data_IF_636454258207
#
_entry.id   IF_636454258207
#
_cell.length_a   1.000
_cell.length_b   1.000
_cell.length_c   1.000
_cell.angle_alpha   90.00
_cell.angle_beta   90.00
_cell.angle_gamma   90.00
#
_symmetry.space_group_name_H-M   'P 1'
#
loop_
_entity.id
_entity.type
_entity.pdbx_description
1 polymer ?
#
# COMPACT_ATOMS: atom_id res chain seq x y z
N UNK A 1 16.91 -45.03 -3.97
CA UNK A 1 15.37 -44.62 -5.21
C UNK A 1 15.02 -43.29 -5.12
N UNK A 2 15.71 -42.42 -6.10
CA UNK A 2 14.43 -41.85 -7.67
C UNK A 2 12.92 -41.52 -7.44
N UNK A 3 12.79 -40.96 -7.67
CA UNK A 3 13.21 -40.07 -8.84
C UNK A 3 12.99 -38.55 -8.37
N UNK A 4 13.82 -37.37 -8.91
CA UNK A 4 13.16 -35.97 -9.41
C UNK A 4 12.39 -35.96 -10.77
N UNK A 5 11.48 -35.03 -10.53
CA UNK A 5 10.12 -35.16 -11.70
C UNK A 5 11.19 -33.57 -12.32
N UNK A 6 11.72 -33.06 -13.45
CA UNK A 6 11.86 -31.86 -14.01
C UNK A 6 11.32 -31.57 -14.97
N UNK A 7 10.53 -30.25 -14.83
CA UNK A 7 9.74 -29.91 -16.45
C UNK A 7 10.24 -28.58 -17.18
N UNK A 8 10.90 -28.80 -18.00
CA UNK A 8 11.18 -27.38 -19.13
C UNK A 8 10.25 -26.99 -19.17
N UNK A 9 10.45 -25.24 -20.14
CA UNK A 9 9.16 -24.78 -20.91
C UNK A 9 9.14 -24.97 -21.98
N UNK A 10 7.97 -25.02 -22.38
CA UNK A 10 7.61 -25.04 -23.86
C UNK A 10 7.62 -23.64 -24.22
N UNK A 11 8.32 -23.40 -24.96
CA UNK A 11 8.43 -21.84 -25.83
C UNK A 11 7.38 -21.93 -26.81
N UNK A 12 6.69 -21.13 -27.63
CA UNK A 12 5.67 -21.02 -28.78
C UNK A 12 6.23 -19.65 -28.74
N UNK A 13 6.58 -19.78 -30.39
CA UNK A 13 6.90 -18.39 -31.43
C UNK A 13 5.93 -17.66 -31.94
N UNK A 14 5.91 -15.93 -31.89
CA UNK A 14 5.15 -15.10 -33.02
C UNK A 14 5.80 -15.47 -33.99
N UNK A 15 4.38 -15.01 -35.23
CA UNK A 15 4.71 -14.68 -36.60
C UNK A 15 5.05 -13.42 -36.90
N UNK A 16 5.52 -13.14 -37.52
CA UNK A 16 5.85 -12.01 -38.62
C UNK A 16 4.65 -10.74 -39.19
N UNK A 17 5.63 -9.29 -38.95
CA UNK A 17 4.91 -8.41 -39.59
C UNK A 17 3.93 -8.08 -41.00
N UNK A 18 3.20 -7.24 -41.09
CA UNK A 18 3.05 -6.75 -42.21
C UNK A 18 2.97 -5.19 -42.13
N UNK A 19 4.08 -4.41 -43.00
CA UNK A 19 4.15 -2.76 -42.55
C UNK A 19 3.17 -2.44 -44.23
N UNK A 20 2.31 -1.66 -44.04
CA UNK A 20 2.26 -0.91 -45.37
C UNK A 20 1.67 0.77 -44.70
N UNK A 21 2.80 1.46 -45.65
CA UNK A 21 2.81 2.85 -45.83
C UNK A 21 1.22 3.38 -46.78
N UNK A 22 1.14 4.61 -46.68
CA UNK A 22 0.80 5.33 -47.56
C UNK A 22 0.50 6.80 -47.07
N UNK A 23 1.42 7.48 -47.29
CA UNK A 23 1.44 8.92 -47.47
C UNK A 23 0.31 9.54 -48.01
N UNK A 24 -0.81 10.63 -47.52
CA UNK A 24 -1.23 11.57 -48.22
C UNK A 24 -1.16 13.29 -47.41
N UNK A 25 -0.60 13.75 -48.41
CA UNK A 25 -0.59 15.54 -47.77
C UNK A 25 -1.75 16.25 -48.06
N UNK A 26 -1.52 16.98 -47.48
CA UNK A 26 -2.02 18.83 -47.69
C UNK A 26 -2.95 18.92 -46.28
N UNK A 27 -2.80 20.08 -45.85
CA UNK A 27 -2.97 21.54 -46.01
C UNK A 27 -4.63 21.37 -45.08
N UNK A 28 -4.60 22.84 -44.75
CA UNK A 28 -3.95 24.24 -44.23
C UNK A 28 -4.58 24.60 -43.14
N UNK A 29 -4.41 26.14 -42.87
CA UNK A 29 -4.90 26.91 -42.25
C UNK A 29 -5.00 26.99 -40.12
N UNK A 30 -4.59 28.61 -39.96
CA UNK A 30 -4.10 28.81 -38.45
C UNK A 30 -5.21 28.88 -37.82
N UNK A 31 -5.18 29.06 -36.37
CA UNK A 31 -6.21 29.89 -35.70
C UNK A 31 -5.33 30.07 -33.97
N UNK A 32 -4.87 30.71 -33.74
CA UNK A 32 -5.11 30.68 -31.97
C UNK A 32 -4.40 30.37 -31.28
N UNK A 33 -2.89 30.32 -30.79
CA UNK A 33 -2.62 30.34 -29.43
C UNK A 33 -3.78 30.52 -28.40
N UNK A 34 -4.27 29.87 -27.84
CA UNK A 34 -5.10 29.61 -27.02
C UNK A 34 -3.88 28.77 -25.50
N UNK A 35 -3.60 29.88 -24.63
CA UNK A 35 -2.77 28.87 -23.66
C UNK A 35 -4.09 28.24 -22.62
N UNK A 36 -4.17 27.17 -22.82
CA UNK A 36 -4.61 26.04 -21.95
C UNK A 36 -4.50 26.12 -20.93
N UNK A 37 -4.99 26.24 -19.73
CA UNK A 37 -4.61 25.91 -18.34
C UNK A 37 -4.61 24.48 -18.03
N UNK A 38 -3.11 24.35 -17.97
CA UNK A 38 -2.99 23.33 -18.05
C UNK A 38 -3.63 22.40 -16.67
N UNK A 39 -3.81 21.54 -16.66
CA UNK A 39 -5.18 20.95 -15.51
C UNK A 39 -4.74 21.13 -13.89
N UNK A 40 -5.21 21.87 -13.37
CA UNK A 40 -5.03 21.67 -12.14
C UNK A 40 -4.78 20.06 -12.01
N UNK A 41 -3.84 19.91 -10.84
CA UNK A 41 -3.95 18.47 -10.28
C UNK A 41 -4.82 18.64 -8.93
N UNK A 42 -6.02 17.50 -9.65
CA UNK A 42 -6.52 17.58 -8.48
C UNK A 42 -5.84 16.81 -7.46
N UNK A 43 -5.28 17.16 -6.34
CA UNK A 43 -4.40 17.00 -4.78
C UNK A 43 -5.24 16.32 -4.07
N UNK A 44 -7.12 16.82 -4.21
CA UNK A 44 -7.82 15.99 -3.25
C UNK A 44 -8.66 14.99 -3.39
N UNK A 45 -8.57 14.04 -5.01
CA UNK A 45 -9.70 13.34 -4.82
C UNK A 45 -8.95 11.88 -5.55
N UNK A 46 -7.67 11.39 -5.57
CA UNK A 46 -6.20 10.52 -5.76
C UNK A 46 -6.53 9.21 -4.95
N UNK A 47 -7.12 8.44 -5.72
CA UNK A 47 -6.23 6.63 -4.86
C UNK A 47 -5.21 6.70 -4.29
N UNK A 48 -5.21 6.26 -3.22
CA UNK A 48 -3.67 6.33 -2.20
C UNK A 48 -3.38 7.63 -1.73
N UNK A 49 -4.67 8.57 -1.79
CA UNK A 49 -4.65 10.06 -0.93
C UNK A 49 -4.52 9.51 0.66
N UNK A 50 -3.70 9.85 1.52
CA UNK A 50 -3.67 10.19 3.02
C UNK A 50 -5.26 10.43 3.70
N UNK A 51 -5.93 10.31 4.52
CA UNK A 51 -6.82 11.16 5.01
C UNK A 51 -6.14 11.60 6.30
N UNK A 52 -6.06 10.30 7.16
CA UNK A 52 -5.52 10.58 8.37
C UNK A 52 -4.55 9.34 9.11
N UNK A 53 -4.11 9.85 10.24
CA UNK A 53 -2.99 9.40 10.53
C UNK A 53 -3.46 9.26 12.21
N UNK A 54 -3.50 7.73 13.09
CA UNK A 54 -3.92 7.60 14.07
C UNK A 54 -2.51 6.94 14.79
N UNK A 55 -1.95 7.51 15.30
CA UNK A 55 -0.75 6.28 16.88
C UNK A 55 -1.75 5.06 17.16
N UNK A 56 -1.22 4.36 17.04
CA UNK A 56 -1.75 3.23 17.82
C UNK A 56 -0.80 2.49 19.12
N UNK A 57 0.20 3.21 19.15
CA UNK A 57 1.51 2.89 20.27
C UNK A 57 2.51 2.59 19.54
N UNK A 58 3.61 2.22 20.63
CA UNK A 58 4.93 1.99 20.73
C UNK A 58 5.28 1.14 21.42
N UNK A 59 6.25 0.12 21.00
CA UNK A 59 6.62 -1.18 21.81
C UNK A 59 8.04 -1.00 21.66
N UNK A 60 8.70 -1.42 22.84
CA UNK A 60 10.21 -1.80 22.40
C UNK A 60 10.79 -2.99 21.90
N UNK A 61 12.00 -3.68 21.63
CA UNK A 61 12.16 -4.76 20.85
C UNK A 61 11.96 -5.87 21.97
N UNK A 62 11.76 -6.02 23.50
CA UNK A 62 11.60 -6.81 23.94
C UNK A 62 9.80 -7.10 24.04
N UNK A 63 9.18 -6.06 23.83
CA UNK A 63 7.65 -6.26 24.22
C UNK A 63 7.11 -7.01 22.47
N UNK A 64 7.96 -6.40 21.69
CA UNK A 64 7.86 -7.11 20.58
C UNK A 64 7.70 -8.38 20.49
N UNK A 65 9.19 -8.65 21.38
CA UNK A 65 9.73 -10.26 20.71
C UNK A 65 8.26 -11.08 22.13
N UNK A 66 8.01 -10.51 22.81
CA UNK A 66 6.71 -11.31 24.22
C UNK A 66 5.85 -11.31 23.11
N UNK A 67 5.12 -9.89 22.28
CA UNK A 67 3.97 -10.21 21.77
C UNK A 67 3.73 -11.39 20.76
N UNK A 68 5.28 -11.19 19.52
CA UNK A 68 5.05 -12.10 18.71
C UNK A 68 5.31 -13.88 19.34
N UNK A 69 6.00 -14.27 20.41
CA UNK A 69 5.68 -15.50 21.38
C UNK A 69 4.47 -15.57 21.33
N UNK A 70 3.66 -15.10 22.06
CA UNK A 70 2.25 -15.29 22.41
C UNK A 70 1.03 -15.63 21.33
N UNK A 71 1.45 -15.01 20.17
CA UNK A 71 0.81 -15.21 18.91
C UNK A 71 1.42 -16.51 18.38
N UNK A 72 2.45 -17.66 18.88
CA UNK A 72 3.25 -18.22 18.04
C UNK A 72 4.01 -18.57 16.91
N UNK A 73 4.60 -16.95 17.03
CA UNK A 73 5.78 -16.46 16.18
C UNK A 73 7.23 -16.28 16.43
N UNK A 74 8.27 -17.35 15.46
CA UNK A 74 9.19 -16.78 16.48
C UNK A 74 10.01 -15.66 15.91
N UNK A 75 10.25 -15.14 17.44
CA UNK A 75 10.73 -13.42 17.22
C UNK A 75 12.44 -13.13 17.18
N UNK A 76 13.17 -14.54 16.94
CA UNK A 76 14.71 -14.18 16.30
C UNK A 76 14.89 -13.08 15.42
N UNK A 77 14.34 -12.78 14.95
CA UNK A 77 14.49 -11.48 13.51
C UNK A 77 14.27 -10.18 14.58
N UNK A 78 13.56 -10.34 15.56
CA UNK A 78 12.92 -8.84 15.69
C UNK A 78 14.71 -7.72 16.33
N UNK A 79 14.85 -6.98 15.68
CA UNK A 79 15.97 -5.84 16.33
C UNK A 79 15.68 -4.50 16.78
N UNK A 80 14.72 -4.04 16.16
CA UNK A 80 14.20 -2.98 16.88
C UNK A 80 13.12 -2.72 17.61
N UNK A 81 12.63 -1.84 17.88
CA UNK A 81 11.22 -1.58 18.60
C UNK A 81 10.44 -1.20 17.45
N UNK A 82 9.16 -0.96 17.59
CA UNK A 82 7.80 -0.32 16.51
C UNK A 82 6.88 0.51 17.33
N UNK A 83 6.68 1.83 16.37
CA UNK A 83 5.74 2.64 16.44
C UNK A 83 4.93 2.01 15.08
N UNK A 84 3.76 1.83 15.78
CA UNK A 84 2.26 0.81 14.92
C UNK A 84 1.34 2.49 15.04
N UNK A 85 0.87 3.04 13.56
CA UNK A 85 -0.57 3.60 13.28
C UNK A 85 -1.47 2.78 12.47
N UNK A 86 -2.85 3.38 12.36
CA UNK A 86 -3.65 3.63 11.71
C UNK A 86 -3.84 4.55 10.92
N UNK A 87 -3.90 4.15 9.38
CA UNK A 87 -4.28 5.46 8.66
C UNK A 87 -5.49 5.13 7.83
N UNK A 88 -6.29 5.81 7.66
CA UNK A 88 -7.25 6.22 6.80
C UNK A 88 -7.13 6.68 5.48
N UNK A 89 -7.53 5.84 4.15
CA UNK A 89 -6.98 6.40 2.79
C UNK A 89 -7.79 6.23 1.76
N UNK A 90 -8.13 6.63 1.07
CA UNK A 90 -8.71 6.96 -0.37
C UNK A 90 -8.36 6.12 -1.42
N UNK A 91 -9.51 5.09 -1.69
CA UNK A 91 -9.11 3.92 -2.40
C UNK A 91 -10.89 3.93 -3.43
N UNK A 92 -11.24 2.57 -4.43
CA UNK A 92 -12.31 2.50 -4.89
C UNK A 92 -13.41 1.15 -4.77
N UNK A 93 -14.06 1.04 -4.81
CA UNK A 93 -15.31 -0.12 -4.48
C UNK A 93 -14.80 -0.82 -5.98
N UNK A 94 -15.15 -2.12 -5.67
CA UNK A 94 -15.21 -2.90 -7.20
C UNK A 94 -15.41 -2.51 -8.35
N UNK A 95 -17.07 -1.77 -8.57
CA UNK A 95 -17.31 -1.04 -9.20
C UNK A 95 -16.43 0.50 -10.10
N UNK A 96 -15.64 0.50 -9.00
CA UNK A 96 -14.62 1.76 -9.36
C UNK A 96 -15.46 2.86 -8.69
N UNK A 97 -16.56 3.04 -7.90
CA UNK A 97 -16.70 3.81 -6.77
C UNK A 97 -15.45 4.59 -6.11
N UNK A 98 -15.36 5.69 -5.74
CA UNK A 98 -14.64 6.20 -4.61
C UNK A 98 -15.32 5.75 -3.67
N UNK A 99 -14.37 5.16 -2.82
CA UNK A 99 -14.08 5.31 -0.96
C UNK A 99 -13.50 5.26 -0.32
N UNK A 100 -12.99 4.37 1.09
CA UNK A 100 -11.80 4.76 2.39
C UNK A 100 -11.67 3.41 2.67
N UNK A 101 -10.46 2.95 2.79
CA UNK A 101 -10.42 1.82 3.90
C UNK A 101 -9.15 2.78 5.04
N UNK A 102 -8.97 1.63 5.53
CA UNK A 102 -8.16 1.58 7.05
C UNK A 102 -6.91 0.46 6.46
N UNK A 103 -5.54 0.50 7.24
CA UNK A 103 -4.62 -0.25 7.70
C UNK A 103 -3.88 0.26 8.33
N UNK A 104 -2.82 -0.71 8.74
CA UNK A 104 -1.80 -0.48 9.20
C UNK A 104 -0.52 0.18 8.56
N UNK A 105 0.26 0.59 9.69
CA UNK A 105 1.77 1.36 9.55
C UNK A 105 2.35 0.84 10.27
N UNK A 106 3.41 -0.07 10.09
CA UNK A 106 4.15 -0.03 11.64
C UNK A 106 5.81 0.08 11.12
N UNK A 107 6.21 0.91 12.08
CA UNK A 107 7.94 1.12 11.62
C UNK A 107 8.44 0.76 12.85
N UNK A 108 9.99 0.45 12.02
CA UNK A 108 11.22 0.69 13.42
C UNK A 108 11.65 1.61 14.24
N UNK A 109 11.93 1.89 15.19
CA UNK A 109 12.34 2.90 15.76
C UNK A 109 13.48 3.23 16.16
N UNK A 110 13.82 3.45 16.13
CA UNK A 110 15.93 4.25 16.04
C UNK A 110 16.10 3.90 14.40
N UNK A 111 15.70 3.47 13.83
CA UNK A 111 16.65 3.52 12.51
C UNK A 111 17.20 4.84 11.66
N UNK A 112 17.04 5.52 12.26
CA UNK A 112 17.40 7.20 11.51
C UNK A 112 16.89 7.52 10.21
N UNK A 113 17.20 8.29 9.75
CA UNK A 113 16.75 8.83 8.34
C UNK A 113 16.90 7.53 7.20
N UNK A 114 17.77 6.46 7.22
CA UNK A 114 17.78 5.19 6.59
C UNK A 114 16.24 5.03 5.41
N UNK A 115 16.42 5.00 4.42
CA UNK A 115 14.84 3.94 3.45
C UNK A 115 14.84 2.86 4.00
N UNK A 116 13.13 2.60 4.64
CA UNK A 116 13.15 1.55 5.23
C UNK A 116 11.99 0.68 3.63
N UNK A 117 13.07 -0.65 3.05
CA UNK A 117 12.23 -1.41 2.45
C UNK A 117 10.98 -1.88 2.94
N UNK A 118 9.85 -1.15 2.24
CA UNK A 118 8.59 -1.72 2.30
C UNK A 118 8.07 -2.81 2.02
N UNK A 119 7.12 -3.68 3.11
CA UNK A 119 6.59 -4.66 2.96
C UNK A 119 5.16 -4.91 3.17
N UNK A 120 3.97 -5.54 2.33
CA UNK A 120 2.49 -5.44 2.48
C UNK A 120 2.32 -6.90 2.88
N UNK A 121 1.68 -7.15 4.19
CA UNK A 121 1.14 -8.12 4.76
C UNK A 121 0.11 -7.99 4.42
N UNK A 122 -0.31 -9.34 3.71
CA UNK A 122 -1.84 -9.17 3.55
C UNK A 122 -2.74 -10.59 4.30
N UNK A 123 -3.54 -10.00 4.97
CA UNK A 123 -4.12 -11.00 5.93
C UNK A 123 -4.67 -12.03 5.32
N UNK A 124 -5.59 -13.02 6.09
CA UNK A 124 -6.23 -14.29 5.51
C UNK A 124 -8.04 -14.08 5.81
N UNK A 125 -8.78 -14.55 5.66
CA UNK A 125 -10.08 -14.46 6.31
C UNK A 125 -10.53 -13.97 7.42
N UNK A 126 -11.23 -12.32 7.50
CA UNK A 126 -11.25 -12.26 8.75
C UNK A 126 -13.11 -12.42 8.67
N UNK A 127 -13.67 -12.38 9.41
CA UNK A 127 -15.18 -12.82 9.28
C UNK A 127 -15.63 -11.53 10.39
N UNK A 128 -14.62 -10.57 10.98
CA UNK A 128 -15.06 -9.21 12.04
C UNK A 128 -14.67 -8.35 11.46
N UNK A 129 -15.17 -6.99 11.23
CA UNK A 129 -14.56 -5.77 10.87
C UNK A 129 -13.41 -5.48 11.82
N UNK A 130 -13.87 -5.63 13.13
CA UNK A 130 -12.70 -5.68 14.98
C UNK A 130 -11.61 -6.19 14.85
N UNK A 131 -11.33 -7.56 13.60
CA UNK A 131 -10.08 -8.01 14.03
C UNK A 131 -8.80 -7.61 12.63
N UNK A 132 -9.23 -6.43 12.08
CA UNK A 132 -8.01 -6.16 11.31
C UNK A 132 -6.73 -5.38 11.57
N UNK A 133 -6.01 -5.90 11.21
CA UNK A 133 -5.16 -5.43 11.53
C UNK A 133 -4.66 -3.71 12.07
N UNK A 134 -5.39 -3.14 11.28
CA UNK A 134 -5.27 -1.72 11.97
C UNK A 134 -6.20 -1.53 13.19
N UNK A 135 -7.23 -2.09 14.19
CA UNK A 135 -8.11 -2.14 14.48
C UNK A 135 -7.70 -3.21 15.94
N UNK A 136 -7.73 -4.77 15.67
CA UNK A 136 -7.28 -5.42 16.71
C UNK A 136 -6.05 -5.70 17.06
N UNK A 137 -5.46 -6.29 18.28
CA UNK A 137 -4.31 -6.67 18.71
C UNK A 137 -4.05 -8.12 18.15
N UNK A 138 -4.14 -8.36 17.26
CA UNK A 138 -4.19 -10.27 16.66
C UNK A 138 -2.85 -10.10 16.29
N UNK A 139 -2.99 -11.51 15.40
CA UNK A 139 -1.82 -12.29 14.93
C UNK A 139 -1.29 -11.32 13.27
N UNK A 140 -2.41 -10.70 12.05
CA UNK A 140 -2.07 -10.18 11.33
C UNK A 140 -1.54 -8.91 12.02
N UNK A 141 -1.62 -7.76 13.09
CA UNK A 141 -0.65 -7.04 13.53
C UNK A 141 0.65 -7.58 14.10
N UNK A 142 0.58 -8.31 14.68
CA UNK A 142 1.84 -9.21 14.96
C UNK A 142 2.68 -9.82 14.09
N UNK A 143 2.37 -10.09 13.14
CA UNK A 143 3.25 -10.61 12.07
C UNK A 143 3.63 -9.18 11.35
N UNK A 144 2.96 -8.14 11.30
CA UNK A 144 4.03 -6.36 10.69
C UNK A 144 4.10 -5.92 11.02
N UNK A 145 3.99 -5.96 13.16
CA UNK A 145 4.85 -5.42 13.70
C UNK A 145 6.49 -6.34 13.77
N UNK A 146 6.12 -7.34 13.58
CA UNK A 146 7.63 -8.21 13.34
C UNK A 146 8.55 -8.26 12.20
N UNK A 147 7.96 -7.71 10.76
CA UNK A 147 8.59 -7.47 9.77
C UNK A 147 8.88 -5.97 10.12
N UNK A 148 8.43 -4.91 10.70
CA UNK A 148 8.96 -3.51 11.28
C UNK A 148 10.23 -3.77 12.18
N UNK A 149 9.87 -4.61 13.47
CA UNK A 149 11.10 -4.54 14.18
C UNK A 149 12.23 -5.25 13.38
N UNK A 150 12.17 -6.01 11.92
CA UNK A 150 13.10 -6.59 11.54
C UNK A 150 14.21 -5.58 10.20
N UNK A 151 13.23 -4.19 10.47
CA UNK A 151 14.14 -3.25 9.90
C UNK A 151 13.16 -2.55 8.91
N UNK A 152 11.87 -3.28 8.39
CA UNK A 152 11.60 -2.81 7.10
C UNK A 152 10.06 -1.58 7.56
N UNK A 153 9.46 -0.94 6.15
CA UNK A 153 8.57 -0.52 6.75
C UNK A 153 6.92 -1.78 6.28
N UNK A 154 6.15 -1.66 7.41
CA UNK A 154 5.36 -2.93 7.40
C UNK A 154 3.75 -2.25 6.92
N UNK A 155 3.13 -2.67 6.18
CA UNK A 155 2.21 -2.28 6.16
C UNK A 155 1.11 -3.72 5.90
N UNK A 156 -0.06 -3.02 6.61
CA UNK A 156 -1.16 -4.48 6.17
C UNK A 156 -2.17 -3.87 6.19
N UNK A 157 -2.87 -3.68 5.01
CA UNK A 157 -4.67 -3.72 4.99
C UNK A 157 -5.63 -3.96 5.38
N UNK A 158 -6.56 -3.35 6.02
CA UNK A 158 -7.84 -3.75 6.42
C UNK A 158 -8.81 -4.74 5.68
N UNK A 159 -8.40 -4.25 4.18
CA UNK A 159 -9.74 -4.26 3.00
C UNK A 159 -10.41 -3.63 3.08
N UNK A 160 -11.07 -3.70 2.20
CA UNK A 160 -12.73 -2.61 1.99
C UNK A 160 -13.73 -3.04 3.06
N UNK A 161 -14.69 -2.24 3.72
CA UNK A 161 -15.58 -3.07 4.40
C UNK A 161 -15.15 -4.03 5.96
N UNK A 162 -13.36 -3.64 6.20
CA UNK A 162 -13.52 -3.89 7.49
C UNK A 162 -12.90 -3.17 7.85
N UNK A 163 -11.84 -3.12 9.22
CA UNK A 163 -11.23 -2.17 10.27
C UNK A 163 -12.05 -0.72 10.42
N UNK A 164 -12.24 0.21 9.73
CA UNK A 164 -12.39 1.30 9.80
C UNK A 164 -13.30 1.59 8.15
N UNK A 165 -13.22 1.22 7.26
CA UNK A 165 -13.87 1.20 5.85
C UNK A 165 -15.42 1.26 6.13
N UNK A 166 -15.85 1.75 5.26
CA UNK A 166 -17.41 1.60 5.47
C UNK A 166 -17.83 0.52 4.00
N UNK A 167 -19.11 0.10 4.41
CA UNK A 167 -19.86 -1.24 3.50
C UNK A 167 -19.28 -2.30 4.06
N UNK A 168 -19.65 -2.97 3.03
CA UNK A 168 -19.45 -4.86 3.41
C UNK A 168 -18.06 -5.20 2.92
N UNK A 169 -17.39 -6.36 3.01
CA UNK A 169 -16.06 -6.87 2.69
C UNK A 169 -16.27 -7.69 1.58
N UNK A 170 -15.86 -7.11 0.18
CA UNK A 170 -16.28 -7.99 -1.13
C UNK A 170 -14.78 -9.01 -0.75
N UNK A 171 -15.37 -10.43 -0.04
CA UNK A 171 -14.66 -11.26 -0.23
C UNK A 171 -14.03 -12.01 -1.11
N UNK A 172 -12.66 -11.92 -1.73
CA UNK A 172 -12.10 -12.98 -2.79
C UNK A 172 -12.34 -11.89 -4.26
N UNK A 173 -12.77 -10.84 -4.09
CA UNK A 173 -12.27 -9.52 -4.93
C UNK A 173 -11.34 -9.34 -5.42
N UNK A 174 -10.29 -10.12 -6.54
CA UNK A 174 -9.06 -10.02 -6.18
C UNK A 174 -8.71 -8.32 -7.19
N UNK A 175 -9.26 -7.53 -7.74
CA UNK A 175 -9.72 -6.25 -7.72
C UNK A 175 -9.13 -5.29 -6.70
N UNK A 176 -10.32 -5.19 -5.78
CA UNK A 176 -10.47 -4.79 -4.69
C UNK A 176 -9.16 -5.05 -3.63
N UNK A 177 -9.20 -5.91 -3.47
CA UNK A 177 -8.16 -6.37 -2.34
C UNK A 177 -6.76 -5.98 -3.08
N UNK A 178 -6.29 -5.97 -4.11
CA UNK A 178 -5.06 -5.82 -4.88
C UNK A 178 -5.21 -3.89 -4.45
N UNK A 179 -5.82 -3.17 -5.13
CA UNK A 179 -6.17 -1.92 -5.33
C UNK A 179 -6.08 -0.60 -3.55
N UNK A 180 -6.85 -1.86 -2.69
CA UNK A 180 -6.73 -1.69 -1.09
C UNK A 180 -5.58 -1.51 -0.76
N UNK A 181 -4.81 -2.80 -1.11
CA UNK A 181 -2.91 -3.14 -0.82
C UNK A 181 -2.24 -1.88 -1.26
N UNK A 182 -2.54 -1.52 -2.79
CA UNK A 182 -1.69 -0.72 -3.33
C UNK A 182 -1.50 0.78 -2.92
N UNK A 183 -2.75 0.80 -2.41
CA UNK A 183 -3.36 2.36 -1.95
C UNK A 183 -3.01 3.05 -1.02
N UNK A 184 -3.21 2.00 0.31
CA UNK A 184 -2.08 2.02 1.53
C UNK A 184 -0.85 2.37 1.56
N UNK A 185 -0.28 1.23 0.27
CA UNK A 185 1.10 1.54 0.28
C UNK A 185 1.26 3.04 -0.50
N UNK A 186 0.66 3.81 -1.12
CA UNK A 186 0.74 5.44 -1.90
C UNK A 186 0.65 6.17 -0.28
N UNK A 187 -0.94 5.83 0.23
CA UNK A 187 -0.79 6.67 1.73
C UNK A 187 0.55 6.75 2.33
N UNK A 188 1.01 5.12 2.82
CA UNK A 188 1.90 5.57 3.88
C UNK A 188 3.21 6.16 3.28
N UNK A 189 3.75 6.15 2.38
CA UNK A 189 4.71 7.14 1.29
C UNK A 189 4.32 8.58 1.36
N UNK A 190 3.41 8.67 1.72
CA UNK A 190 3.09 10.50 1.60
C UNK A 190 2.81 10.75 3.05
N UNK A 191 2.81 9.27 4.37
CA UNK A 191 3.05 9.68 5.88
C UNK A 191 4.19 9.98 6.47
N UNK A 192 5.36 9.28 5.23
CA UNK A 192 6.57 9.17 5.63
C UNK A 192 7.10 11.04 5.78
N UNK A 193 7.89 11.14 7.02
CA UNK A 193 8.42 12.69 6.87
C UNK A 193 9.69 12.48 5.99
N UNK A 194 9.47 13.17 4.66
CA UNK A 194 10.40 13.27 3.69
C UNK A 194 9.55 13.34 2.45
N UNK A 195 8.33 13.83 2.11
CA UNK A 195 8.00 14.33 1.05
C UNK A 195 6.90 15.37 1.57
N UNK A 196 7.58 16.43 1.90
CA UNK A 196 6.84 17.87 2.38
C UNK A 196 7.36 18.76 1.33
N UNK A 197 5.70 19.55 0.61
CA UNK A 197 6.27 20.30 -0.45
C UNK A 197 7.13 21.26 0.24
N UNK A 198 7.56 22.47 -0.85
CA UNK A 198 8.60 23.27 -0.17
C UNK A 198 7.28 24.34 0.70
N UNK A 199 8.18 24.56 2.08
CA UNK A 199 7.02 25.69 2.77
C UNK A 199 6.70 26.51 2.44
N UNK A 200 5.56 27.18 2.07
CA UNK A 200 5.33 28.33 1.70
C UNK A 200 6.35 29.78 2.61
N UNK A 201 7.06 29.84 2.54
CA UNK A 201 7.32 31.14 3.36
C UNK A 201 6.22 32.11 3.89
N UNK A 202 6.23 32.59 4.96
CA UNK A 202 5.74 33.73 5.25
C UNK A 202 5.64 35.04 4.20
N UNK A 203 4.71 35.27 3.55
CA UNK A 203 4.56 37.03 3.14
C UNK A 203 5.16 37.69 4.25
N UNK A 204 6.31 38.92 3.86
CA UNK A 204 6.19 40.03 4.85
C UNK A 204 5.10 40.52 5.49
#
# INVERSE_FOLDING_TARGET
>A
MLAALTAAPAALAAPPHRTTGAAHRAQDAATGARTAPGPARSTGHRRGTLLSVTPLGRQNRAEVAAEARKQGLAAGTARHGVAAYRLIYRTRTPDGRPTTASGLLALPVGTGHRPLPPVVHSHGTLARRGDAPSVAKGPDRAVSVLYASAGRAALAPDYLGLGAGPGRHPYMDARSGASASLDLLRAARSAAPGSAPPSAAPCP
#
